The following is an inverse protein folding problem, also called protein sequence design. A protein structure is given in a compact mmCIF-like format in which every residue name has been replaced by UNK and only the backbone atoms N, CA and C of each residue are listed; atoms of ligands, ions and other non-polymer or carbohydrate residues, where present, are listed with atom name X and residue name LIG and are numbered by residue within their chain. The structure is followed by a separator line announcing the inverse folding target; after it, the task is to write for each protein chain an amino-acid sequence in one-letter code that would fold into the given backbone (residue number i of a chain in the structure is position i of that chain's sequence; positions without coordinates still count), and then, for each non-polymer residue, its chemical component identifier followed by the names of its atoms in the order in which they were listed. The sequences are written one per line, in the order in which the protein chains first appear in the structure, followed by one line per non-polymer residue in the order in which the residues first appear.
data_IF_198301614359
#
_entry.id   IF_198301614359
#
_cell.length_a   1.000
_cell.length_b   1.000
_cell.length_c   1.000
_cell.angle_alpha   90.00
_cell.angle_beta   90.00
_cell.angle_gamma   90.00
#
_symmetry.space_group_name_H-M   'P 1'
#
loop_
_entity.id
_entity.type
_entity.pdbx_description
1 polymer ?
#
# COMPACT_ATOMS: atom_id res chain seq x y z
N UNK A 1 -10.38 13.96 -13.95
CA UNK A 1 -8.96 14.90 -13.31
C UNK A 1 -9.48 14.75 -11.85
N UNK A 2 -8.55 14.44 -10.60
CA UNK A 2 -8.46 14.06 -9.67
C UNK A 2 -8.89 15.60 -8.51
N UNK A 3 -9.50 15.36 -7.94
CA UNK A 3 -9.71 16.59 -6.87
C UNK A 3 -8.77 16.56 -5.86
N UNK A 4 -7.71 18.09 -5.89
CA UNK A 4 -6.69 17.80 -4.42
C UNK A 4 -6.51 17.15 -3.51
N UNK A 5 -7.99 17.23 -2.78
CA UNK A 5 -8.29 17.03 -1.20
C UNK A 5 -9.66 16.94 -1.01
N UNK A 6 -9.77 16.11 -0.05
CA UNK A 6 -11.57 15.87 0.07
C UNK A 6 -12.51 17.28 0.58
N UNK A 7 -11.62 17.85 1.29
CA UNK A 7 -11.73 18.69 2.42
C UNK A 7 -10.97 20.33 2.04
N UNK A 8 -11.27 21.37 2.24
CA UNK A 8 -10.17 22.65 2.00
C UNK A 8 -9.66 23.51 3.70
N UNK A 9 -10.73 23.01 4.49
CA UNK A 9 -10.65 23.72 5.88
C UNK A 9 -9.63 23.30 6.58
N UNK A 10 -9.03 22.49 6.62
CA UNK A 10 -8.39 21.42 7.41
C UNK A 10 -7.01 21.43 6.53
N UNK A 11 -5.61 21.24 7.04
CA UNK A 11 -4.83 20.31 6.71
C UNK A 11 -5.15 18.86 6.54
N UNK A 12 -4.63 18.91 5.30
CA UNK A 12 -5.49 17.34 5.14
C UNK A 12 -3.88 16.02 4.77
N UNK A 13 -4.37 14.99 5.21
CA UNK A 13 -3.21 13.86 4.83
C UNK A 13 -4.13 13.01 4.04
N UNK A 14 -3.82 12.60 2.60
CA UNK A 14 -4.40 11.19 1.91
C UNK A 14 -3.97 9.87 2.26
N UNK A 15 -4.38 8.71 2.68
CA UNK A 15 -3.75 7.58 3.45
C UNK A 15 -4.59 6.49 2.54
N UNK A 16 -3.41 5.75 1.87
CA UNK A 16 -3.82 4.46 1.11
C UNK A 16 -2.52 3.01 1.36
N UNK A 17 -2.85 1.67 1.33
CA UNK A 17 -2.14 0.50 1.80
C UNK A 17 -2.32 0.26 0.35
N UNK A 18 -0.84 -0.87 0.28
CA UNK A 18 -0.34 -1.80 -0.99
C UNK A 18 0.09 -2.89 -0.45
N UNK A 19 -0.68 -4.17 -0.88
CA UNK A 19 -0.26 -5.59 -0.89
C UNK A 19 -1.16 -6.20 0.08
N UNK A 20 -2.11 -5.90 0.64
CA UNK A 20 -2.96 -6.64 1.64
C UNK A 20 -3.26 -8.64 1.35
N UNK A 21 -3.36 -8.19 -0.74
CA UNK A 21 -3.89 -9.59 -1.00
C UNK A 21 -2.45 -10.63 -1.43
N UNK A 22 -1.68 -10.34 -0.58
CA UNK A 22 -0.47 -11.27 -0.62
C UNK A 22 -0.24 -12.06 -0.06
N UNK A 23 0.76 -13.25 -0.55
CA UNK A 23 0.60 -14.49 0.55
C UNK A 23 2.28 -14.29 1.49
N UNK A 24 2.91 -13.35 0.77
CA UNK A 24 4.02 -12.84 1.27
C UNK A 24 4.24 -11.09 1.17
N UNK A 25 5.57 -10.76 2.26
CA UNK A 25 5.83 -9.46 2.33
C UNK A 25 4.67 -8.50 3.44
N UNK A 26 5.51 -7.55 3.80
CA UNK A 26 4.30 -6.84 4.41
C UNK A 26 3.11 -6.07 4.16
N UNK A 27 2.51 -5.55 4.51
CA UNK A 27 1.51 -4.55 3.87
C UNK A 27 2.29 -3.18 4.17
N UNK A 28 2.56 -2.28 2.81
CA UNK A 28 2.92 -1.38 3.47
C UNK A 28 1.36 -0.31 3.12
N UNK A 29 2.05 0.78 4.04
CA UNK A 29 0.83 2.28 3.99
C UNK A 29 1.50 3.12 4.26
N UNK A 30 1.00 4.67 3.40
CA UNK A 30 1.76 5.51 2.87
C UNK A 30 0.30 6.86 3.65
N UNK A 31 1.05 7.76 3.99
CA UNK A 31 0.18 9.33 3.97
C UNK A 31 1.06 10.31 3.78
N UNK A 32 -0.11 11.08 2.77
CA UNK A 32 0.41 12.01 2.52
C UNK A 32 0.01 13.46 1.96
N UNK A 33 0.23 14.35 2.42
CA UNK A 33 0.00 16.08 2.41
C UNK A 33 0.57 16.51 1.20
N UNK A 34 -0.42 16.99 0.17
CA UNK A 34 -0.05 17.55 -0.60
C UNK A 34 -0.12 19.40 -0.46
N UNK A 35 0.48 19.92 -1.54
CA UNK A 35 0.20 21.08 -1.40
C UNK A 35 -1.10 21.32 -2.30
N UNK A 36 -1.83 22.46 -1.98
CA UNK A 36 -3.30 22.70 -1.88
C UNK A 36 -3.48 22.79 -4.19
N UNK A 37 -2.05 23.63 -4.35
CA UNK A 37 -2.19 23.68 -5.78
C UNK A 37 -1.29 22.51 -6.33
N UNK A 38 -0.64 21.41 -5.82
CA UNK A 38 -0.39 20.12 -6.74
C UNK A 38 -0.90 20.08 -7.88
N UNK A 39 -0.52 19.62 -8.81
CA UNK A 39 -0.76 19.22 -10.05
C UNK A 39 0.08 18.60 -11.06
N UNK A 40 -0.49 16.68 -11.25
CA UNK A 40 0.86 15.98 -12.18
C UNK A 40 -0.33 15.32 -13.12
N UNK A 41 -0.41 15.59 -14.29
CA UNK A 41 -0.74 14.90 -15.39
C UNK A 41 -0.96 13.82 -15.36
N UNK A 42 -0.26 13.01 -14.87
CA UNK A 42 -0.04 11.37 -14.86
C UNK A 42 -0.53 10.80 -13.26
N UNK A 43 -0.51 11.95 -12.55
CA UNK A 43 -1.60 11.01 -11.36
C UNK A 43 -2.58 11.13 -11.24
N UNK A 44 -3.12 8.98 -11.31
CA UNK A 44 -4.26 8.98 -11.41
C UNK A 44 -4.49 7.40 -10.52
N UNK A 45 -5.46 6.52 -10.15
CA UNK A 45 -4.99 5.09 -9.85
C UNK A 45 -4.18 4.47 -9.76
N UNK A 46 -2.94 4.11 -8.84
CA UNK A 46 -1.88 3.61 -9.03
C UNK A 46 -1.98 2.33 -9.49
N UNK A 47 -3.28 1.49 -9.60
CA UNK A 47 -3.57 -0.21 -10.51
C UNK A 47 -3.39 0.41 -11.71
N UNK A 48 -3.91 1.56 -12.22
CA UNK A 48 -3.66 1.88 -13.92
C UNK A 48 -2.95 2.55 -14.47
N UNK A 49 -1.67 2.95 -13.48
CA UNK A 49 -0.60 3.13 -14.11
C UNK A 49 0.52 2.30 -14.65
N UNK A 50 1.42 2.32 -15.39
CA UNK A 50 3.00 1.53 -15.70
C UNK A 50 3.77 1.84 -14.31
N UNK A 51 4.30 1.00 -13.62
CA UNK A 51 5.49 0.93 -13.19
C UNK A 51 6.54 2.10 -13.93
N UNK A 52 7.02 2.54 -14.64
CA UNK A 52 7.67 3.37 -14.97
C UNK A 52 7.11 4.80 -14.52
N UNK A 53 5.87 5.14 -14.70
CA UNK A 53 4.68 6.25 -14.71
C UNK A 53 4.98 6.41 -12.99
N UNK A 54 4.74 5.20 -12.11
CA UNK A 54 4.63 5.35 -10.89
C UNK A 54 6.12 5.65 -10.00
N UNK A 55 7.11 5.00 -10.93
CA UNK A 55 8.44 5.62 -10.15
C UNK A 55 8.77 7.19 -10.64
N UNK A 56 8.27 7.66 -11.57
CA UNK A 56 8.78 9.05 -11.97
C UNK A 56 7.61 9.65 -11.20
N UNK A 57 6.66 9.04 -10.81
CA UNK A 57 5.57 10.34 -9.92
C UNK A 57 5.94 9.86 -8.35
N UNK A 58 6.36 9.00 -8.12
CA UNK A 58 7.21 8.52 -6.74
C UNK A 58 8.43 9.72 -6.74
N UNK A 59 9.22 9.99 -7.43
CA UNK A 59 10.09 10.90 -7.11
C UNK A 59 9.39 12.32 -7.40
N UNK A 60 8.42 12.97 -7.99
CA UNK A 60 7.55 13.47 -8.22
C UNK A 60 7.20 14.14 -6.21
N UNK A 61 6.66 13.40 -5.98
CA UNK A 61 5.52 12.83 -4.65
C UNK A 61 6.28 13.26 -3.33
N UNK A 62 7.61 12.36 -3.44
CA UNK A 62 8.49 13.03 -2.36
C UNK A 62 9.12 13.94 -2.16
N UNK A 63 9.20 14.94 -3.79
CA UNK A 63 9.90 16.07 -3.57
C UNK A 63 9.18 17.26 -3.32
N UNK A 64 7.90 16.67 -3.65
CA UNK A 64 6.62 18.13 -3.87
C UNK A 64 5.69 18.10 -2.24
N UNK A 65 5.51 16.82 -1.73
CA UNK A 65 4.87 17.20 -1.05
C UNK A 65 5.08 17.74 0.26
N UNK A 66 4.30 18.83 0.98
CA UNK A 66 4.07 19.21 1.71
C UNK A 66 4.75 18.14 3.16
N UNK A 67 4.56 16.75 3.38
CA UNK A 67 4.84 16.07 4.35
C UNK A 67 4.31 14.50 3.70
N UNK A 68 4.97 13.50 3.67
CA UNK A 68 4.74 12.11 3.53
C UNK A 68 5.30 11.17 4.56
N UNK A 69 5.05 9.93 4.67
CA UNK A 69 5.66 8.82 5.15
C UNK A 69 5.16 7.41 4.49
N UNK A 70 5.96 6.65 5.36
CA UNK A 70 5.59 5.32 4.16
C UNK A 70 5.91 4.06 5.71
N UNK A 71 5.18 3.61 6.29
CA UNK A 71 5.51 2.34 7.02
C UNK A 71 5.22 0.95 6.45
N UNK A 72 5.74 -0.19 6.92
CA UNK A 72 5.48 -1.66 6.62
C UNK A 72 5.44 -2.07 7.44
N UNK A 73 4.01 -2.83 7.97
CA UNK A 73 3.98 -3.82 8.86
C UNK A 73 3.88 -5.32 8.48
N UNK A 74 4.66 -6.19 9.09
CA UNK A 74 5.74 -7.67 8.81
C UNK A 74 4.06 -8.29 8.52
N UNK A 75 4.76 -9.86 7.60
CA UNK A 75 3.88 -10.56 7.65
C UNK A 75 3.92 -11.28 9.11
N UNK A 76 4.58 -11.37 9.90
CA UNK A 76 4.12 -11.60 11.50
C UNK A 76 3.44 -11.19 11.98
N UNK A 77 3.49 -9.86 12.14
CA UNK A 77 2.36 -9.04 12.69
C UNK A 77 1.15 -9.05 11.87
N UNK A 78 1.11 -9.61 10.74
CA UNK A 78 -0.43 -9.63 10.09
C UNK A 78 -1.23 -11.08 10.70
N UNK A 79 -0.21 -11.56 10.66
CA UNK A 79 -0.86 -13.58 11.39
C UNK A 79 -1.19 -13.22 12.58
N UNK A 80 -0.41 -11.69 13.77
CA UNK A 80 -1.05 -11.65 15.08
C UNK A 80 -2.32 -10.95 14.90
N UNK A 81 -2.59 -10.51 13.92
CA UNK A 81 -3.91 -8.94 14.48
C UNK A 81 -4.27 -9.10 13.28
N UNK A 82 -4.61 -9.98 11.91
CA UNK A 82 -5.01 -9.88 10.59
C UNK A 82 -4.75 -8.36 9.87
N UNK A 83 -5.14 -8.86 8.84
CA UNK A 83 -5.13 -7.74 7.54
C UNK A 83 -5.16 -6.59 7.69
N UNK A 84 -6.32 -6.63 7.84
CA UNK A 84 -7.32 -5.22 7.91
C UNK A 84 -6.94 -4.24 8.98
N UNK A 85 -6.21 -5.16 10.40
CA UNK A 85 -6.13 -4.49 11.55
C UNK A 85 -4.21 -3.82 11.21
N UNK A 86 -3.79 -4.75 10.32
CA UNK A 86 -2.51 -4.41 10.15
C UNK A 86 -2.31 -3.37 8.84
N UNK A 87 -3.86 -3.09 8.32
CA UNK A 87 -3.50 -1.89 7.30
C UNK A 87 -4.05 -0.87 8.23
N UNK A 88 -5.01 -0.55 8.69
CA UNK A 88 -5.22 0.58 9.90
C UNK A 88 -3.69 0.49 10.84
N UNK A 89 -3.25 -0.05 11.42
CA UNK A 89 -1.59 0.23 12.15
C UNK A 89 -0.84 1.13 11.63
N UNK A 90 -0.73 0.12 10.33
CA UNK A 90 0.30 0.75 9.22
C UNK A 90 -0.27 2.19 9.00
N UNK A 91 -1.19 2.46 8.07
CA UNK A 91 -1.88 4.16 7.84
C UNK A 91 -1.38 5.11 9.52
N UNK A 92 -1.93 4.62 10.19
CA UNK A 92 -1.61 5.42 11.76
C UNK A 92 -0.62 5.46 11.98
N UNK A 93 0.58 4.49 12.05
CA UNK A 93 2.08 4.57 12.02
C UNK A 93 2.43 5.70 11.08
N UNK A 94 2.46 5.64 9.77
CA UNK A 94 2.58 6.43 8.46
C UNK A 94 2.12 7.74 9.11
N UNK A 95 0.65 8.34 9.45
CA UNK A 95 0.29 9.61 9.79
C UNK A 95 1.04 10.06 11.34
N UNK A 96 1.45 9.60 11.97
CA UNK A 96 2.04 9.72 13.09
C UNK A 96 3.97 10.11 13.09
N UNK A 97 4.24 9.92 11.36
CA UNK A 97 5.49 10.28 11.25
C UNK A 97 5.64 11.80 10.32
N UNK A 98 4.39 12.06 10.29
CA UNK A 98 4.07 13.57 9.51
C UNK A 98 4.22 14.67 10.03
N UNK A 99 5.35 15.69 9.78
CA UNK A 99 5.56 16.93 10.10
C UNK A 99 5.87 17.94 8.65
N UNK A 100 4.58 18.96 8.85
CA UNK A 100 4.07 19.14 9.88
C UNK A 100 2.87 18.12 9.98
N UNK A 101 1.95 18.28 11.02
CA UNK A 101 0.79 16.91 11.38
C UNK A 101 -0.21 17.62 11.04
N UNK A 102 -1.17 16.49 10.13
CA UNK A 102 -2.26 16.63 9.62
C UNK A 102 -3.60 17.04 10.44
N UNK A 103 -4.67 17.41 10.19
CA UNK A 103 -5.30 18.24 11.39
C UNK A 103 -6.59 16.97 10.69
N UNK A 104 -6.89 16.69 9.49
CA UNK A 104 -7.86 15.85 8.80
C UNK A 104 -7.20 14.25 8.17
N UNK A 105 -7.69 13.47 8.12
CA UNK A 105 -7.22 12.43 7.53
C UNK A 105 -8.63 12.22 6.42
N UNK A 106 -7.95 11.52 5.03
CA UNK A 106 -8.78 10.99 3.67
C UNK A 106 -7.88 9.56 3.59
N UNK A 107 -8.90 8.79 3.80
CA UNK A 107 -8.45 7.30 3.90
C UNK A 107 -8.96 6.34 3.15
N UNK A 108 -8.50 6.16 1.95
CA UNK A 108 -8.71 4.41 0.97
C UNK A 108 -9.86 3.92 1.71
N UNK A 109 -10.89 3.29 1.14
CA UNK A 109 -11.83 2.17 1.53
C UNK A 109 -12.85 2.48 2.11
N UNK A 110 -13.51 1.25 2.84
CA UNK A 110 -15.12 1.67 3.61
C UNK A 110 -14.90 1.37 5.08
N UNK A 111 -13.56 1.36 5.69
CA UNK A 111 -13.38 0.88 7.20
C UNK A 111 -11.73 1.76 7.53
N UNK A 112 -11.60 2.02 8.58
CA UNK A 112 -10.71 2.42 9.47
C UNK A 112 -10.80 2.65 10.87
N UNK A 113 -9.87 2.59 11.49
CA UNK A 113 -9.89 2.61 13.27
C UNK A 113 -8.48 2.96 13.89
N UNK A 114 -8.48 4.11 14.24
CA UNK A 114 -7.01 4.44 14.97
C UNK A 114 -7.11 5.15 16.30
N UNK A 115 -5.80 5.07 17.11
CA UNK A 115 -6.13 5.90 18.38
C UNK A 115 -5.76 7.20 17.94
N UNK A 116 -5.00 7.95 16.83
CA UNK A 116 -4.95 9.04 16.93
C UNK A 116 -6.17 9.94 16.78
N UNK A 117 -5.82 11.43 17.61
CA UNK A 117 -7.20 12.03 18.06
C UNK A 117 -7.04 12.66 16.51
N UNK A 118 -7.55 12.42 15.52
CA UNK A 118 -7.68 12.89 14.67
C UNK A 118 -8.74 12.73 13.80
N UNK A 119 -9.69 13.98 13.35
CA UNK A 119 -10.74 13.39 12.32
C UNK A 119 -10.61 12.53 11.02
N UNK A 120 -11.58 11.74 10.91
CA UNK A 120 -10.99 11.21 9.27
C UNK A 120 -12.32 10.88 8.63
N UNK A 121 -11.87 10.75 7.40
CA UNK A 121 -13.37 10.19 6.30
C UNK A 121 -12.72 9.03 5.50
N UNK A 122 -13.43 7.65 5.48
CA UNK A 122 -13.63 6.76 4.42
C UNK A 122 -14.37 7.15 2.98
N UNK A 123 -13.36 6.81 2.11
CA UNK A 123 -13.49 7.25 1.00
C UNK A 123 -13.57 5.72 -0.20
N UNK A 124 -14.55 5.32 0.05
CA UNK A 124 -14.50 3.98 -1.30
C UNK A 124 -13.77 3.97 -2.54
N UNK A 125 -12.68 3.74 -3.03
CA UNK A 125 -11.98 4.16 -4.33
C UNK A 125 -11.57 5.78 -4.05
N UNK A 126 -11.11 6.04 -2.84
CA UNK A 126 -10.59 7.72 -2.89
C UNK A 126 -9.24 7.68 -4.26
N UNK A 127 -8.53 6.66 -3.86
CA UNK A 127 -7.43 6.38 -4.81
C UNK A 127 -7.36 7.23 -6.14
N UNK A 128 -8.92 6.84 -6.70
CA UNK A 128 -9.54 7.58 -7.93
C UNK A 128 -10.22 8.64 -8.18
N UNK A 129 -10.17 9.12 -6.82
CA UNK A 129 -10.86 10.39 -6.82
C UNK A 129 -10.08 11.89 -5.95
N UNK A 130 -9.06 11.76 -5.21
CA UNK A 130 -8.62 12.67 -4.33
C UNK A 130 -7.00 12.31 -4.68
N UNK A 131 -6.43 13.07 -4.87
CA UNK A 131 -4.81 13.51 -5.31
C UNK A 131 -3.78 12.72 -4.46
N UNK A 132 -4.11 13.66 -2.85
CA UNK A 132 -3.68 13.09 -2.00
C UNK A 132 -3.67 11.88 -1.25
N UNK A 133 -4.71 10.84 -2.18
CA UNK A 133 -4.75 9.12 -1.51
C UNK A 133 -4.43 8.87 -2.58
N UNK A 134 -4.47 9.13 -4.21
CA UNK A 134 -3.22 8.45 -5.29
C UNK A 134 -2.13 9.24 -4.72
N UNK A 135 -1.60 9.71 -4.13
CA UNK A 135 -0.10 9.74 -3.97
C UNK A 135 0.19 8.73 -2.98
N UNK A 136 -0.55 8.87 -2.13
CA UNK A 136 -0.70 7.31 -1.00
C UNK A 136 -0.67 6.45 -1.40
N UNK A 137 -1.31 6.12 -2.23
CA UNK A 137 -1.15 4.68 -3.08
C UNK A 137 -0.29 4.43 -3.74
N UNK A 138 0.77 5.77 -4.78
CA UNK A 138 1.66 5.54 -5.60
C UNK A 138 2.66 5.49 -4.48
N UNK A 139 2.95 5.82 -3.40
CA UNK A 139 4.02 5.75 -2.49
C UNK A 139 3.67 4.31 -1.98
N UNK A 140 2.81 4.09 -1.36
CA UNK A 140 2.62 2.47 -1.09
C UNK A 140 3.13 1.60 -1.64
N UNK A 141 2.86 1.35 -2.80
CA UNK A 141 3.41 0.78 -3.80
C UNK A 141 4.10 0.39 -4.64
N UNK A 142 5.08 1.53 -4.58
CA UNK A 142 6.44 2.05 -4.92
C UNK A 142 7.33 1.21 -4.15
N UNK A 143 7.45 1.87 -2.60
CA UNK A 143 8.10 1.37 -1.85
C UNK A 143 8.10 -0.54 -1.52
N UNK A 144 6.90 -0.77 -1.64
CA UNK A 144 6.35 -2.49 -1.37
C UNK A 144 7.19 -2.87 -2.40
N UNK A 145 7.07 -2.59 -3.57
CA UNK A 145 7.44 -3.12 -4.65
C UNK A 145 9.23 -3.27 -4.93
N UNK A 146 9.79 -2.06 -4.34
CA UNK A 146 10.75 -2.13 -4.23
C UNK A 146 11.50 -2.92 -2.69
N UNK A 147 10.57 -2.99 -2.07
CA UNK A 147 11.31 -4.01 -1.05
C UNK A 147 10.81 -5.77 -1.15
N UNK A 148 9.72 -5.88 -2.16
CA UNK A 148 9.55 -7.56 -3.12
C UNK A 148 10.97 -7.72 -4.05
N UNK A 149 11.56 -6.60 -3.94
CA UNK A 149 12.47 -6.97 -4.99
C UNK A 149 13.76 -7.09 -4.42
N UNK A 150 14.17 -6.37 -3.06
CA UNK A 150 15.24 -6.40 -2.61
C UNK A 150 14.73 -8.57 -1.81
N UNK A 151 14.11 -8.33 -1.20
CA UNK A 151 13.75 -9.93 -0.99
C UNK A 151 13.90 -11.19 -1.76
N UNK A 152 13.37 -10.89 -3.20
CA UNK A 152 13.67 -11.37 -4.50
C UNK A 152 14.65 -12.15 -4.67
N UNK A 153 16.13 -11.24 -4.29
CA UNK A 153 17.40 -11.70 -4.44
C UNK A 153 17.81 -13.13 -3.34
N UNK A 154 16.99 -12.43 -2.32
CA UNK A 154 17.55 -13.68 -1.23
C UNK A 154 16.89 -15.24 -1.44
N UNK A 155 15.36 -15.25 -2.15
CA UNK A 155 14.21 -16.32 -2.35
C UNK A 155 14.12 -15.92 -3.40
N UNK A 156 14.85 -16.31 -4.77
CA UNK A 156 14.29 -16.50 -5.99
C UNK A 156 13.48 -17.52 -6.50
N UNK A 157 12.88 -18.56 -5.76
CA UNK A 157 12.80 -19.44 -5.75
C UNK A 157 11.32 -19.19 -6.46
N UNK A 158 10.65 -18.40 -5.43
CA UNK A 158 9.25 -17.89 -5.13
C UNK A 158 8.98 -16.38 -6.35
N UNK A 159 9.32 -16.15 -7.50
CA UNK A 159 9.18 -15.37 -8.44
C UNK A 159 8.85 -14.03 -7.91
N UNK A 160 9.43 -13.65 -6.43
CA UNK A 160 8.74 -12.35 -6.04
C UNK A 160 9.35 -10.67 -7.02
N UNK A 161 10.30 -11.56 -7.48
CA UNK A 161 10.70 -10.22 -8.59
C UNK A 161 9.53 -9.66 -9.31
N UNK A 162 8.72 -10.50 -9.81
CA UNK A 162 7.36 -10.51 -10.97
C UNK A 162 6.63 -10.73 -10.12
N UNK A 163 5.87 -11.22 -9.14
CA UNK A 163 4.58 -11.53 -8.37
C UNK A 163 4.30 -10.58 -7.30
N UNK A 164 5.63 -10.40 -7.00
CA UNK A 164 5.79 -9.31 -5.82
C UNK A 164 4.93 -9.81 -4.50
N UNK A 165 4.64 -11.11 -4.41
CA UNK A 165 3.92 -11.87 -3.15
C UNK A 165 2.34 -12.04 -3.18
N UNK A 166 2.05 -11.58 -4.78
CA UNK A 166 0.67 -11.57 -5.12
C UNK A 166 0.47 -13.98 -5.28
N UNK A 167 -0.90 -14.52 -5.25
CA UNK A 167 -1.60 -15.33 -5.09
C UNK A 167 -1.12 -15.71 -6.46
N UNK A 168 0.09 -15.75 -6.75
CA UNK A 168 -0.40 -16.16 -8.50
C UNK A 168 0.02 -17.89 -8.63
N UNK A 169 -0.33 -18.84 -9.66
CA UNK A 169 -0.37 -20.25 -9.90
C UNK A 169 1.55 -20.82 -9.53
N UNK A 170 2.26 -19.76 -10.07
CA UNK A 170 3.86 -19.74 -10.30
C UNK A 170 4.15 -19.36 -8.42
N UNK A 171 3.28 -18.93 -7.68
CA UNK A 171 4.05 -18.43 -6.35
C UNK A 171 3.37 -19.38 -5.45
N UNK A 172 2.55 -19.97 -5.71
CA UNK A 172 1.24 -21.02 -4.95
C UNK A 172 2.14 -22.66 -5.59
N UNK A 173 2.50 -22.53 -6.62
CA UNK A 173 3.67 -23.83 -6.26
C UNK A 173 4.86 -23.74 -6.45
N UNK A 174 5.68 -22.60 -5.94
CA UNK A 174 6.97 -22.80 -5.10
C UNK A 174 6.58 -23.11 -4.15
N UNK A 175 5.63 -22.16 -3.37
CA UNK A 175 5.40 -22.52 -1.71
C UNK A 175 5.10 -24.24 -1.89
N UNK A 176 4.78 -24.94 -2.35
CA UNK A 176 4.34 -26.59 -2.53
C UNK A 176 5.66 -27.22 -2.22
N UNK A 177 6.54 -26.81 -3.19
CA UNK A 177 7.76 -27.00 -3.83
C UNK A 177 8.58 -26.69 -2.38
N UNK A 178 9.06 -26.12 -2.05
CA UNK A 178 9.90 -25.04 -1.31
C UNK A 178 9.47 -24.56 0.01
N UNK A 179 8.59 -25.16 0.53
CA UNK A 179 7.70 -24.85 1.66
C UNK A 179 7.57 -23.34 1.85
N UNK A 180 7.29 -22.69 3.09
CA UNK A 180 7.26 -21.60 3.53
C UNK A 180 8.47 -20.64 4.35
N UNK A 181 8.11 -19.55 3.71
CA UNK A 181 9.90 -18.92 4.35
C UNK A 181 9.13 -17.84 5.59
N UNK A 182 10.13 -17.30 6.32
CA UNK A 182 9.68 -15.88 7.63
C UNK A 182 8.58 -14.93 7.07
N UNK A 183 9.04 -14.56 5.36
CA UNK A 183 8.12 -13.72 4.70
C UNK A 183 6.45 -13.86 4.33
N UNK A 184 6.38 -15.13 4.53
CA UNK A 184 4.95 -15.70 4.14
C UNK A 184 3.78 -15.71 5.49
N UNK A 185 2.94 -15.05 4.89
CA UNK A 185 1.85 -14.65 5.78
C UNK A 185 1.22 -16.11 6.05
N UNK A 186 1.27 -16.74 7.21
CA UNK A 186 0.94 -17.82 8.06
C UNK A 186 -0.24 -18.22 8.05
N UNK A 187 -1.27 -17.14 8.10
CA UNK A 187 -2.57 -17.30 8.34
C UNK A 187 -3.50 -17.10 6.70
N UNK A 188 -2.82 -16.96 5.71
CA UNK A 188 -3.38 -16.82 4.53
C UNK A 188 -3.68 -18.23 3.96
N UNK A 189 -4.87 -18.47 2.91
CA UNK A 189 -5.00 -19.87 2.44
C UNK A 189 -3.59 -19.61 0.90
N UNK A 190 -2.80 -20.90 1.28
CA UNK A 190 -1.59 -21.20 -0.09
C UNK A 190 -2.00 -22.19 -1.04
N UNK A 191 -3.38 -22.61 -0.51
CA UNK A 191 -3.66 -23.94 -1.71
C UNK A 191 -4.05 -23.61 -2.73
N UNK A 192 -3.76 -24.31 -3.77
CA UNK A 192 -3.83 -23.89 -5.33
C UNK A 192 -5.55 -24.53 -5.14
N UNK A 193 -6.26 -23.86 -6.04
CA UNK A 193 -8.02 -24.08 -5.84
C UNK A 193 -8.17 -25.19 -6.75
N UNK A 194 -8.44 -26.25 -6.60
CA UNK A 194 -8.94 -27.47 -7.76
C UNK A 194 -9.44 -27.03 -9.07
N UNK A 195 -10.00 -26.12 -8.89
CA UNK A 195 -11.05 -25.36 -10.16
C UNK A 195 -10.23 -25.21 -11.26
N UNK A 196 -8.47 -24.93 -11.25
CA UNK A 196 -7.54 -24.59 -11.85
C UNK A 196 -6.40 -25.71 -12.19
N UNK A 197 -7.12 -26.73 -12.43
CA UNK A 197 -5.88 -27.81 -12.90
C UNK A 197 -7.43 -28.31 -14.26
N UNK A 198 -6.30 -28.15 -15.36
CA UNK A 198 -6.57 -28.37 -16.71
C UNK A 198 -6.58 -29.71 -16.70
N UNK A 199 -7.83 -30.87 -17.07
CA UNK A 199 -7.61 -32.07 -17.11
C UNK A 199 -7.41 -32.80 -18.48
#
# INVERSE_FOLDING_TARGET
MLENQYQYDLPEAGCDEAGRGCLAGPVFAAAVMLPPDFHDPLLNDSKQMTERNREKLRAVIEREAVAWAVEAVSAARIDEINILNASFEGMSLAVARLDPAPAFLAIDGSRFRTRLEIPWRCIVKGDGKYADIAAASVLAKTHRDEYMLCIAEEFPQYGWAKNKGYPTREHRLAIREHGLTPHHRLTFNHEIDQLELPF
#
